data_IF_780759993276
#
_entry.id   IF_780759993276
#
_cell.length_a   1.000
_cell.length_b   1.000
_cell.length_c   1.000
_cell.angle_alpha   90.00
_cell.angle_beta   90.00
_cell.angle_gamma   90.00
#
_symmetry.space_group_name_H-M   'P 1'
#
loop_
_entity.id
_entity.type
_entity.pdbx_description
1 polymer ?
#
# COMPACT_ATOMS: atom_id res chain seq x y z
N UNK A 1 27.55 -22.89 -7.45
CA UNK A 1 28.60 -22.01 -6.96
C UNK A 1 28.25 -20.91 -5.89
N UNK A 2 28.11 -21.26 -4.50
CA UNK A 2 27.67 -20.86 -2.68
C UNK A 2 27.67 -20.31 -2.58
N UNK A 3 26.22 -20.25 -1.56
CA UNK A 3 25.29 -19.09 -0.66
C UNK A 3 26.48 -17.77 -0.78
N UNK A 4 27.84 -18.09 -0.45
CA UNK A 4 28.48 -16.09 -0.22
C UNK A 4 28.36 -15.69 -1.27
N UNK A 5 28.48 -15.92 -2.62
CA UNK A 5 28.74 -15.40 -3.59
C UNK A 5 27.62 -14.60 -4.17
N UNK A 6 25.94 -15.63 -4.03
CA UNK A 6 24.73 -15.23 -4.50
C UNK A 6 24.79 -13.72 -3.12
N UNK A 7 24.88 -13.73 -1.55
CA UNK A 7 25.01 -12.68 -0.85
C UNK A 7 25.76 -11.86 -1.10
N UNK A 8 26.70 -11.71 -1.93
CA UNK A 8 27.54 -10.48 -2.59
C UNK A 8 26.83 -9.99 -3.59
N UNK A 9 26.52 -11.04 -4.68
CA UNK A 9 25.79 -10.22 -5.78
C UNK A 9 24.73 -9.84 -5.38
N UNK A 10 23.76 -10.30 -4.48
CA UNK A 10 22.35 -9.18 -3.90
C UNK A 10 22.91 -8.12 -3.05
N UNK A 11 23.83 -7.56 -2.21
CA UNK A 11 24.13 -6.78 -1.86
C UNK A 11 24.37 -5.87 -2.79
N UNK A 12 25.30 -6.07 -3.63
CA UNK A 12 26.02 -5.26 -4.64
C UNK A 12 24.43 -4.91 -5.65
N UNK A 13 23.53 -5.50 -6.02
CA UNK A 13 22.04 -5.91 -6.85
C UNK A 13 21.48 -4.56 -5.86
N UNK A 14 21.33 -4.75 -4.97
CA UNK A 14 20.13 -3.86 -3.65
C UNK A 14 20.60 -2.46 -3.84
N UNK A 15 22.22 -2.17 -4.13
CA UNK A 15 22.55 -0.78 -3.79
C UNK A 15 22.59 -0.21 -5.42
N UNK A 16 22.68 -0.38 -6.41
CA UNK A 16 22.36 -0.32 -8.06
C UNK A 16 21.39 -0.78 -8.65
N UNK A 17 20.13 -1.38 -8.60
CA UNK A 17 19.02 -1.96 -8.98
C UNK A 17 18.07 -1.56 -8.39
N UNK A 18 16.87 -1.05 -9.43
CA UNK A 18 15.49 -0.56 -8.82
C UNK A 18 15.03 -1.20 -7.94
N UNK A 19 14.75 -1.31 -6.62
CA UNK A 19 14.09 -1.61 -5.39
C UNK A 19 13.12 -2.49 -5.73
N UNK A 20 12.52 -2.71 -7.06
CA UNK A 20 11.34 -3.09 -6.85
C UNK A 20 11.81 -4.63 -7.94
N UNK A 21 12.54 -4.11 -8.98
CA UNK A 21 13.19 -5.34 -9.37
C UNK A 21 14.21 -6.00 -8.66
N UNK A 22 14.89 -5.50 -7.48
CA UNK A 22 15.74 -6.24 -7.12
C UNK A 22 15.03 -7.07 -6.03
N UNK A 23 13.74 -6.87 -5.27
CA UNK A 23 13.34 -7.32 -4.76
C UNK A 23 12.19 -8.90 -5.05
N UNK A 24 11.77 -8.74 -6.35
CA UNK A 24 11.33 -9.86 -7.28
C UNK A 24 12.32 -10.91 -7.45
N UNK A 25 13.25 -10.28 -8.13
CA UNK A 25 14.73 -11.56 -8.53
C UNK A 25 15.19 -11.80 -7.23
N UNK A 26 15.04 -11.53 -6.28
CA UNK A 26 15.68 -11.58 -5.28
C UNK A 26 14.96 -12.60 -4.24
N UNK A 27 13.64 -12.67 -4.39
CA UNK A 27 12.44 -13.73 -3.78
C UNK A 27 12.47 -14.70 -4.96
N UNK A 28 12.41 -14.64 -5.87
CA UNK A 28 12.49 -15.84 -7.02
C UNK A 28 13.86 -16.74 -6.81
N UNK A 29 14.41 -16.46 -6.93
CA UNK A 29 15.95 -16.35 -6.66
C UNK A 29 16.44 -17.47 -5.43
N UNK A 30 15.77 -16.77 -3.98
CA UNK A 30 15.63 -17.76 -3.17
C UNK A 30 14.92 -18.87 -3.52
N UNK A 31 13.65 -18.82 -3.72
CA UNK A 31 12.80 -20.05 -3.82
C UNK A 31 13.39 -20.66 -5.11
N UNK A 32 13.89 -21.13 -5.60
CA UNK A 32 14.32 -21.66 -6.68
C UNK A 32 15.68 -22.30 -6.26
N UNK A 33 16.89 -21.69 -5.52
CA UNK A 33 17.60 -21.91 -5.53
C UNK A 33 17.82 -23.54 -4.61
N UNK A 34 18.54 -24.16 -4.64
CA UNK A 34 19.00 -25.55 -3.41
C UNK A 34 18.82 -25.03 -2.16
N UNK A 35 20.47 -24.37 -2.55
CA UNK A 35 21.23 -24.07 -1.47
C UNK A 35 20.57 -22.90 -0.35
N UNK A 36 19.25 -22.52 -0.41
CA UNK A 36 18.59 -21.16 -0.01
C UNK A 36 17.06 -21.93 0.54
N UNK A 37 16.86 -23.76 0.11
CA UNK A 37 15.88 -23.79 0.55
C UNK A 37 15.75 -23.96 1.98
N UNK A 38 14.40 -23.93 2.83
CA UNK A 38 13.81 -23.80 4.16
C UNK A 38 14.15 -22.25 4.35
N UNK A 39 14.64 -21.40 3.72
CA UNK A 39 14.65 -20.14 3.69
C UNK A 39 13.67 -19.53 3.70
N UNK A 40 12.92 -18.79 4.57
CA UNK A 40 11.42 -18.34 4.57
C UNK A 40 11.33 -16.35 4.28
N UNK A 41 10.63 -16.16 3.55
CA UNK A 41 10.65 -15.20 2.96
C UNK A 41 9.95 -14.30 3.30
N UNK A 42 9.48 -13.01 3.90
CA UNK A 42 8.63 -11.92 4.37
C UNK A 42 7.64 -12.09 3.86
N UNK A 43 6.54 -11.82 4.59
CA UNK A 43 5.05 -11.45 3.99
C UNK A 43 5.17 -10.27 3.00
N UNK A 44 4.75 -10.33 1.48
CA UNK A 44 4.84 -9.20 0.60
C UNK A 44 4.13 -8.01 1.15
N UNK A 45 3.31 -8.21 1.97
CA UNK A 45 2.68 -7.10 2.49
C UNK A 45 3.45 -6.26 3.30
N UNK A 46 4.70 -6.39 3.86
CA UNK A 46 5.61 -6.17 5.07
C UNK A 46 6.77 -5.47 4.04
N UNK A 47 7.01 -5.83 3.02
CA UNK A 47 8.22 -5.57 1.75
C UNK A 47 7.49 -4.41 1.07
N UNK A 48 6.05 -4.19 1.12
CA UNK A 48 5.63 -3.23 -0.69
C UNK A 48 3.94 -2.74 -0.08
N UNK A 49 4.33 -2.06 1.45
CA UNK A 49 3.05 -2.07 2.51
C UNK A 49 2.19 -0.93 1.20
N UNK A 50 2.81 -0.21 0.26
CA UNK A 50 2.30 0.30 -0.73
C UNK A 50 1.50 0.17 -1.88
N UNK A 51 1.65 -1.08 -1.56
CA UNK A 51 0.74 -2.43 -2.92
C UNK A 51 -0.77 -2.55 -1.67
N UNK A 52 -0.43 -3.00 -0.51
CA UNK A 52 -1.53 -3.51 0.17
C UNK A 52 -2.12 -2.51 1.39
N UNK A 53 -1.73 -1.15 1.32
CA UNK A 53 -2.83 -0.46 1.96
C UNK A 53 -2.90 0.68 1.39
N UNK A 54 -4.72 1.11 1.71
CA UNK A 54 -5.18 2.20 1.04
C UNK A 54 -3.78 3.54 1.27
N UNK A 55 -3.58 4.70 0.12
CA UNK A 55 -3.29 6.14 0.05
C UNK A 55 -4.14 6.65 1.30
N UNK A 56 -5.23 6.84 1.31
CA UNK A 56 -5.34 7.42 2.67
C UNK A 56 -4.35 7.00 4.01
N UNK A 57 -4.63 6.10 4.29
CA UNK A 57 -3.93 5.69 5.78
C UNK A 57 -2.27 5.86 5.28
N UNK A 58 -1.45 5.63 4.56
CA UNK A 58 -0.41 5.96 3.85
C UNK A 58 -0.13 7.91 4.21
N UNK A 59 -1.19 8.66 3.42
CA UNK A 59 -0.62 9.69 3.66
C UNK A 59 -0.80 10.10 5.29
N UNK A 60 -1.74 9.75 5.88
CA UNK A 60 -2.31 9.72 7.47
C UNK A 60 -0.78 9.44 8.21
N UNK A 61 -0.23 8.22 7.91
CA UNK A 61 1.27 7.94 8.54
C UNK A 61 2.09 8.67 7.92
N UNK A 62 2.27 9.02 6.79
CA UNK A 62 3.55 10.29 6.45
C UNK A 62 3.38 11.59 7.57
N UNK A 63 1.78 11.98 7.49
CA UNK A 63 1.92 13.31 8.01
C UNK A 63 1.88 13.41 10.18
N UNK A 64 1.34 12.32 10.64
CA UNK A 64 2.08 11.97 11.62
C UNK A 64 3.74 11.61 12.18
N UNK A 65 4.28 11.15 10.74
CA UNK A 65 5.94 10.86 11.13
C UNK A 65 6.31 12.44 10.98
N UNK A 66 6.00 13.17 9.71
CA UNK A 66 6.14 14.60 10.06
C UNK A 66 5.99 15.77 11.28
N UNK A 67 5.28 15.28 11.86
CA UNK A 67 5.20 15.60 13.31
C UNK A 67 5.95 14.90 14.01
N UNK A 68 6.90 14.09 14.29
CA UNK A 68 7.65 13.27 14.78
C UNK A 68 7.56 12.53 15.93
N UNK A 69 5.86 11.92 15.88
CA UNK A 69 5.23 10.60 16.38
C UNK A 69 5.82 9.79 16.09
N UNK A 70 6.26 9.14 16.82
CA UNK A 70 7.48 7.53 17.20
C UNK A 70 6.25 6.54 16.96
N UNK A 71 4.94 6.48 17.19
CA UNK A 71 4.12 5.15 17.83
C UNK A 71 2.97 6.17 17.32
N UNK A 72 1.71 5.43 16.30
CA UNK A 72 0.89 6.16 16.02
C UNK A 72 -0.27 4.51 15.12
N UNK A 73 -1.65 4.69 15.45
CA UNK A 73 -2.06 3.38 14.78
C UNK A 73 -3.03 4.32 13.74
N UNK A 74 -2.86 4.32 12.44
CA UNK A 74 -3.61 4.42 11.53
C UNK A 74 -4.48 3.49 11.14
N UNK A 75 -6.19 3.59 11.00
CA UNK A 75 -6.73 2.57 10.48
C UNK A 75 -7.12 2.82 8.62
N UNK A 76 -6.90 1.40 8.00
CA UNK A 76 -6.68 1.06 6.66
C UNK A 76 -8.31 0.50 6.48
N UNK A 77 -8.88 1.01 6.43
CA UNK A 77 -10.35 0.05 6.06
C UNK A 77 -10.37 0.05 4.21
N UNK A 78 -10.77 -0.45 3.60
CA UNK A 78 -11.22 -0.86 2.24
C UNK A 78 -12.73 -0.96 2.12
N UNK A 79 -13.33 -2.09 3.05
CA UNK A 79 -14.91 -1.91 3.14
C UNK A 79 -15.76 -0.52 3.07
N UNK A 80 -16.44 -0.51 2.19
CA UNK A 80 -17.10 1.30 1.84
C UNK A 80 -17.85 1.46 3.02
N UNK A 81 -17.06 2.05 4.22
CA UNK A 81 -17.69 3.38 5.00
C UNK A 81 -17.38 4.51 5.13
N UNK A 82 -17.08 5.16 3.77
CA UNK A 82 -16.79 6.28 3.37
C UNK A 82 -18.02 7.54 3.92
N UNK A 83 -19.35 7.36 4.27
CA UNK A 83 -20.13 7.98 4.77
C UNK A 83 -19.79 7.89 6.29
N UNK A 84 -19.42 7.53 6.30
CA UNK A 84 -18.84 7.60 7.97
C UNK A 84 -17.38 7.90 8.60
N UNK A 85 -16.86 8.25 7.61
CA UNK A 85 -15.29 8.43 7.65
C UNK A 85 -15.41 10.35 6.80
N UNK A 86 -16.25 10.76 6.14
CA UNK A 86 -16.39 11.54 5.47
C UNK A 86 -16.98 12.35 6.53
N UNK A 87 -18.21 12.20 7.27
CA UNK A 87 -18.69 13.09 8.27
C UNK A 87 -17.72 13.49 9.70
N UNK A 88 -16.92 12.64 9.88
CA UNK A 88 -15.47 13.11 10.62
C UNK A 88 -14.70 13.91 10.40
N UNK A 89 -14.50 13.97 8.97
CA UNK A 89 -13.55 14.77 8.29
C UNK A 89 -14.18 16.30 8.22
N UNK A 90 -15.61 16.24 7.52
CA UNK A 90 -16.28 17.22 7.65
C UNK A 90 -16.98 18.07 8.99
N UNK A 91 -16.46 17.23 9.88
CA UNK A 91 -16.31 17.98 11.08
C UNK A 91 -15.49 18.70 11.49
N UNK A 92 -14.28 18.02 11.52
CA UNK A 92 -13.25 18.61 11.71
C UNK A 92 -12.90 19.49 10.96
N UNK A 93 -13.37 19.57 9.72
CA UNK A 93 -12.83 20.78 8.75
C UNK A 93 -14.04 22.70 9.09
N UNK A 94 -14.83 21.99 9.36
CA UNK A 94 -15.99 22.76 9.95
C UNK A 94 -15.34 23.76 10.82
N UNK A 95 -14.78 23.11 12.11
CA UNK A 95 -13.97 24.10 12.36
C UNK A 95 -12.98 24.85 12.29
N UNK A 96 -12.26 24.28 11.11
CA UNK A 96 -11.12 25.39 9.99
C UNK A 96 -11.65 26.19 9.26
N UNK A 97 -13.11 25.90 8.94
CA UNK A 97 -13.71 26.54 8.20
C UNK A 97 -13.97 27.93 8.62
N UNK A 98 -14.34 28.34 9.83
CA UNK A 98 -14.12 29.47 10.19
C UNK A 98 -13.22 30.47 10.40
N UNK A 99 -11.96 29.81 9.76
CA UNK A 99 -11.01 30.89 9.59
C UNK A 99 -10.16 31.16 7.69
N UNK A 100 -10.78 30.13 7.04
CA UNK A 100 -9.88 30.62 5.94
C UNK A 100 -11.37 31.16 4.65
N UNK A 101 -10.09 32.27 4.08
CA UNK A 101 -10.47 33.28 3.18
C UNK A 101 -11.59 32.35 1.62
N UNK A 102 -12.63 33.31 1.28
CA UNK A 102 -13.40 33.31 0.64
C UNK A 102 -13.15 32.41 -1.17
N UNK A 103 -11.85 32.51 -1.32
CA UNK A 103 -11.31 31.78 -2.62
C UNK A 103 -11.14 30.33 -2.90
N UNK A 104 -10.85 30.11 -1.31
CA UNK A 104 -10.56 28.72 -1.28
C UNK A 104 -11.88 27.64 -1.62
N UNK A 105 -12.76 28.35 -1.53
CA UNK A 105 -14.06 27.59 -0.75
C UNK A 105 -14.23 26.24 -2.30
N UNK A 106 -13.76 27.20 -3.62
CA UNK A 106 -14.04 26.49 -5.03
C UNK A 106 -13.87 25.79 -6.04
N UNK A 107 -12.51 26.07 -5.08
CA UNK A 107 -11.35 24.42 -5.68
C UNK A 107 -11.53 23.18 -4.62
N UNK A 108 -11.94 23.32 -3.36
CA UNK A 108 -12.64 22.60 -2.23
C UNK A 108 -13.86 21.95 -2.94
N UNK A 109 -15.01 22.62 -3.57
CA UNK A 109 -16.02 21.79 -3.98
C UNK A 109 -15.85 21.24 -5.10
N UNK A 110 -14.98 21.62 -6.40
CA UNK A 110 -14.47 20.79 -7.36
C UNK A 110 -13.52 19.66 -6.77
N UNK A 111 -13.16 19.41 -5.62
CA UNK A 111 -12.71 18.23 -5.06
C UNK A 111 -13.47 17.04 -4.30
N UNK A 112 -13.86 17.70 -4.40
CA UNK A 112 -15.46 17.04 -3.48
C UNK A 112 -16.42 16.35 -4.75
N UNK A 113 -16.59 17.15 -5.76
CA UNK A 113 -17.55 16.69 -6.88
C UNK A 113 -16.64 15.52 -7.43
N UNK A 114 -15.30 15.77 -7.43
CA UNK A 114 -14.57 14.94 -8.20
C UNK A 114 -14.18 13.24 -7.25
N UNK A 115 -14.28 13.43 -6.07
CA UNK A 115 -14.05 12.59 -5.03
C UNK A 115 -15.77 11.91 -5.60
N UNK A 116 -16.78 12.41 -5.24
CA UNK A 116 -18.38 11.74 -5.32
C UNK A 116 -18.75 11.32 -7.11
N UNK A 117 -17.68 11.83 -8.07
CA UNK A 117 -18.10 11.25 -9.44
C UNK A 117 -17.63 9.62 -9.48
N UNK A 118 -16.38 9.69 -8.39
CA UNK A 118 -15.98 7.88 -8.75
C UNK A 118 -16.79 7.58 -7.62
N UNK A 119 -17.18 7.51 -6.66
CA UNK A 119 -17.73 6.93 -5.67
C UNK A 119 -19.07 6.19 -6.75
N UNK A 120 -19.45 6.71 -7.13
CA UNK A 120 -21.24 6.39 -7.98
C UNK A 120 -20.76 4.95 -8.86
N UNK A 121 -19.35 4.85 -9.56
CA UNK A 121 -18.98 4.03 -9.95
C UNK A 121 -18.21 2.41 -9.56
N UNK A 122 -18.52 2.80 -8.13
CA UNK A 122 -17.86 1.05 -7.09
C UNK A 122 -19.06 0.76 -5.99
N UNK A 123 -20.09 1.29 -6.39
CA UNK A 123 -21.50 0.80 -5.66
C UNK A 123 -21.87 -0.57 -5.53
N UNK A 124 -21.69 -1.50 -7.06
CA UNK A 124 -21.56 -3.17 -6.45
C UNK A 124 -20.11 -3.79 -6.53
N UNK A 125 -19.00 -3.18 -6.82
CA UNK A 125 -17.54 -4.32 -7.01
C UNK A 125 -17.23 -3.58 -5.55
N UNK A 126 -17.62 -2.40 -4.73
CA UNK A 126 -17.07 -1.52 -3.37
C UNK A 126 -17.89 -3.15 -2.55
N UNK A 127 -19.03 -3.35 -2.62
CA UNK A 127 -19.42 -4.47 -1.53
C UNK A 127 -18.45 -5.55 -1.20
N UNK A 128 -17.69 -6.17 -1.95
CA UNK A 128 -17.06 -7.73 -1.86
C UNK A 128 -15.26 -6.81 -1.70
N UNK A 129 -15.09 -5.97 -1.50
CA UNK A 129 -13.85 -5.24 -1.45
C UNK A 129 -13.15 -5.50 -0.13
N UNK A 130 -13.49 -5.99 1.16
CA UNK A 130 -13.24 -6.75 1.72
C UNK A 130 -12.57 -7.88 1.29
N UNK A 131 -12.87 -8.61 0.63
CA UNK A 131 -12.42 -9.81 -0.23
C UNK A 131 -10.83 -9.61 -1.21
N UNK A 132 -11.55 -8.85 -2.33
CA UNK A 132 -10.31 -8.29 -3.25
C UNK A 132 -9.57 -7.48 -2.96
N UNK A 133 -9.32 -6.44 -1.67
CA UNK A 133 -8.42 -6.09 -1.41
C UNK A 133 -7.87 -6.58 -0.05
N UNK A 134 -8.30 -7.96 0.59
CA UNK A 134 -7.81 -9.10 1.53
C UNK A 134 -6.27 -8.82 0.99
N UNK A 135 -5.35 -8.71 2.13
CA UNK A 135 -4.19 -8.64 2.21
C UNK A 135 -3.39 -10.46 1.97
N UNK A 136 -4.29 -11.06 2.82
CA UNK A 136 -3.74 -12.43 2.38
C UNK A 136 -4.09 -12.76 1.00
N UNK A 137 -5.17 -12.72 0.39
CA UNK A 137 -5.31 -13.49 -0.64
C UNK A 137 -4.84 -13.04 -1.57
N UNK A 138 -4.64 -11.14 -1.81
CA UNK A 138 -3.52 -10.75 -2.63
C UNK A 138 -2.11 -11.38 -2.87
N UNK A 139 -1.53 -11.22 -1.14
CA UNK A 139 -0.46 -12.15 -0.82
C UNK A 139 -0.08 -13.47 -1.84
N UNK A 140 -1.56 -14.43 -1.83
CA UNK A 140 -0.88 -15.49 -1.82
C UNK A 140 -0.99 -15.56 -3.94
N UNK A 141 -1.72 -14.61 -4.41
CA UNK A 141 -1.65 -14.55 -5.88
C UNK A 141 -0.19 -14.19 -5.73
N UNK A 142 0.78 -13.45 -5.44
CA UNK A 142 2.05 -12.89 -6.04
C UNK A 142 2.93 -13.76 -5.33
N UNK A 143 3.03 -15.03 -3.82
CA UNK A 143 3.50 -16.04 -3.79
C UNK A 143 3.76 -16.62 -5.33
N UNK A 144 2.35 -17.37 -5.99
CA UNK A 144 2.24 -18.27 -6.83
C UNK A 144 3.10 -17.94 -7.98
N UNK A 145 3.31 -16.55 -8.44
CA UNK A 145 3.87 -15.86 -9.39
C UNK A 145 5.92 -16.05 -8.82
N UNK A 146 6.03 -16.01 -7.95
CA UNK A 146 7.01 -15.84 -7.45
C UNK A 146 7.88 -17.41 -7.27
N UNK A 147 6.34 -19.03 -7.01
CA UNK A 147 6.85 -20.33 -6.83
C UNK A 147 7.11 -20.37 -8.66
N UNK A 148 6.01 -19.84 -9.46
CA UNK A 148 5.63 -20.43 -10.62
C UNK A 148 5.61 -19.13 -11.50
N UNK A 149 6.54 -18.73 -11.88
CA UNK A 149 6.61 -17.43 -13.09
C UNK A 149 6.64 -18.12 -13.91
N UNK A 150 5.75 -17.43 -15.10
CA UNK A 150 5.39 -17.79 -16.11
C UNK A 150 6.60 -17.45 -17.71
N UNK A 151 7.80 -16.91 -17.07
CA UNK A 151 8.57 -16.57 -17.92
C UNK A 151 10.15 -17.77 -17.57
N UNK A 152 9.81 -18.10 -16.59
CA UNK A 152 10.96 -19.06 -16.15
C UNK A 152 10.39 -20.86 -17.25
#
# INVERSE_FOLDING_TARGET
KDYNTFYQAACWARDRVNEGQFVYALSVAIVKRQDTQGVVLPPQSEVYPQLYINTKAIQQAQYYKQQGQKQVYVQSNNTNNYAYYQQQQQQQQQQQQNQQPFQNQEQYQNYQNYEQQYQNQYDYEGRVAYFTEDVNLNQQYAYQQIYYPAWF
#
